data_IF_407980251734
#
_entry.id   IF_407980251734
#
_cell.length_a   1.000
_cell.length_b   1.000
_cell.length_c   1.000
_cell.angle_alpha   90.00
_cell.angle_beta   90.00
_cell.angle_gamma   90.00
#
_symmetry.space_group_name_H-M   'P 1'
#
loop_
_entity.id
_entity.type
_entity.pdbx_description
1 polymer ?
#
# COMPACT_ATOMS: atom_id res chain seq x y z
N UNK A 1 -25.52 -33.38 -14.49
CA UNK A 1 -26.61 -32.45 -13.33
C UNK A 1 -25.68 -31.91 -12.31
N UNK A 2 -24.96 -32.67 -12.12
CA UNK A 2 -23.63 -31.61 -10.40
C UNK A 2 -23.67 -30.26 -10.61
N UNK A 3 -22.84 -29.63 -11.98
CA UNK A 3 -22.58 -28.36 -11.74
C UNK A 3 -23.42 -27.45 -11.30
N UNK A 4 -24.51 -27.06 -12.15
CA UNK A 4 -26.30 -26.40 -11.78
C UNK A 4 -26.48 -26.53 -10.47
N UNK A 5 -26.17 -27.88 -9.50
CA UNK A 5 -26.67 -28.08 -8.20
C UNK A 5 -25.49 -27.33 -7.51
N UNK A 6 -24.31 -27.58 -7.62
CA UNK A 6 -23.05 -26.56 -6.82
C UNK A 6 -23.14 -24.92 -7.04
N UNK A 7 -23.32 -24.70 -8.23
CA UNK A 7 -23.68 -23.04 -8.32
C UNK A 7 -24.63 -22.86 -7.86
N UNK A 8 -25.41 -23.24 -7.52
CA UNK A 8 -26.98 -22.67 -6.76
C UNK A 8 -26.93 -22.84 -5.23
N UNK A 9 -26.14 -24.07 -4.84
CA UNK A 9 -25.39 -23.60 -3.24
C UNK A 9 -24.30 -23.12 -2.71
N UNK A 10 -23.63 -22.56 -4.00
CA UNK A 10 -22.64 -21.86 -3.81
C UNK A 10 -23.25 -20.18 -3.67
N UNK A 11 -24.17 -20.06 -4.46
CA UNK A 11 -25.02 -18.44 -4.31
C UNK A 11 -25.75 -18.50 -3.07
N UNK A 12 -26.33 -19.55 -3.08
CA UNK A 12 -27.14 -19.53 -1.43
C UNK A 12 -26.49 -19.24 -0.26
N UNK A 13 -25.15 -19.58 -0.42
CA UNK A 13 -24.41 -19.34 0.64
C UNK A 13 -23.97 -18.08 0.35
N UNK A 14 -23.54 -17.85 -0.56
CA UNK A 14 -22.62 -16.05 -0.83
C UNK A 14 -23.80 -15.06 -0.19
N UNK A 15 -25.54 -15.41 -0.86
CA UNK A 15 -26.41 -14.32 -0.28
C UNK A 15 -26.85 -14.56 1.20
N UNK A 16 -26.67 -15.91 1.83
CA UNK A 16 -27.14 -16.08 3.15
C UNK A 16 -25.80 -15.30 4.20
N UNK A 17 -24.53 -15.28 3.44
CA UNK A 17 -23.47 -14.73 4.56
C UNK A 17 -23.18 -13.15 4.50
N UNK A 18 -23.67 -12.42 3.54
CA UNK A 18 -23.52 -11.20 2.98
C UNK A 18 -22.44 -11.10 2.86
N UNK A 19 -21.67 -12.18 2.35
CA UNK A 19 -20.00 -11.81 1.93
C UNK A 19 -20.21 -11.87 0.36
N UNK A 20 -20.54 -10.75 -0.05
CA UNK A 20 -20.01 -10.14 -1.29
C UNK A 20 -18.34 -10.87 -1.59
N UNK A 21 -18.15 -11.22 -2.94
CA UNK A 21 -16.49 -11.42 -3.59
C UNK A 21 -15.98 -10.73 -2.88
N UNK A 22 -15.96 -8.88 -2.78
CA UNK A 22 -15.50 -8.27 -2.17
C UNK A 22 -14.61 -7.92 -1.16
N UNK A 23 -15.14 -8.85 -0.33
CA UNK A 23 -14.46 -9.60 1.23
C UNK A 23 -13.33 -10.53 1.35
N UNK A 24 -13.23 -11.49 0.31
CA UNK A 24 -12.66 -12.76 -0.38
C UNK A 24 -11.28 -11.85 -1.04
N UNK A 25 -11.41 -11.03 -1.85
CA UNK A 25 -10.74 -10.57 -3.10
C UNK A 25 -10.02 -8.82 -1.99
N UNK A 26 -10.84 -8.80 -1.09
CA UNK A 26 -9.75 -7.98 0.21
C UNK A 26 -8.88 -8.41 0.89
N UNK A 27 -9.31 -9.77 1.40
CA UNK A 27 -8.38 -10.76 2.18
C UNK A 27 -7.32 -11.15 1.44
N UNK A 28 -7.27 -11.45 0.24
CA UNK A 28 -6.36 -11.59 -1.07
C UNK A 28 -5.30 -10.79 -0.73
N UNK A 29 -5.70 -9.45 -0.74
CA UNK A 29 -4.87 -8.22 -0.75
C UNK A 29 -4.05 -8.62 0.65
N UNK A 30 -4.68 -8.91 1.66
CA UNK A 30 -4.02 -8.81 2.81
C UNK A 30 -2.65 -9.91 3.10
N UNK A 31 -2.90 -10.83 2.20
CA UNK A 31 -2.15 -11.86 2.47
C UNK A 31 -0.59 -11.83 1.93
N UNK A 32 -0.01 -10.41 1.52
CA UNK A 32 1.27 -9.65 0.86
C UNK A 32 1.55 -9.18 2.10
N UNK A 33 2.10 -9.55 3.14
CA UNK A 33 2.62 -9.21 4.08
C UNK A 33 4.41 -8.87 3.71
N UNK A 34 4.37 -8.33 2.90
CA UNK A 34 5.80 -8.19 2.09
C UNK A 34 6.35 -6.61 1.68
N UNK A 35 4.95 -5.49 1.32
CA UNK A 35 5.18 -4.19 1.03
C UNK A 35 5.81 -2.68 2.08
N UNK A 36 6.22 -2.74 3.35
CA UNK A 36 6.65 -2.30 4.14
C UNK A 36 7.01 -2.40 5.55
N UNK A 37 8.13 -2.03 6.14
CA UNK A 37 8.12 -2.25 7.48
C UNK A 37 7.00 -1.85 8.85
N UNK A 38 5.93 -1.63 8.14
CA UNK A 38 5.09 -1.20 9.03
C UNK A 38 3.66 -2.19 9.23
N UNK A 39 2.93 -1.49 10.08
CA UNK A 39 1.40 -3.24 9.81
C UNK A 39 1.00 -2.59 9.05
N UNK A 40 0.05 -3.36 8.07
CA UNK A 40 -0.76 -2.49 7.40
C UNK A 40 -2.16 -2.39 8.24
N UNK A 41 -2.40 -1.30 7.67
CA UNK A 41 -3.99 -0.54 8.15
C UNK A 41 -4.85 -0.31 6.93
N UNK A 42 -6.00 -0.83 7.21
CA UNK A 42 -7.12 -0.19 6.21
C UNK A 42 -7.45 1.22 5.93
N UNK A 43 -7.02 1.41 4.78
CA UNK A 43 -7.56 2.78 4.54
C UNK A 43 -8.92 3.09 4.68
N UNK A 44 -8.87 4.66 5.26
CA UNK A 44 -10.61 4.72 5.34
C UNK A 44 -10.26 6.62 5.78
N UNK A 45 -10.89 7.21 4.49
CA UNK A 45 -10.92 8.92 4.58
C UNK A 45 -11.38 9.57 5.39
N UNK A 46 -12.07 9.75 6.33
CA UNK A 46 -12.84 10.05 7.59
C UNK A 46 -11.45 9.54 9.06
N UNK A 47 -11.12 8.79 8.71
CA UNK A 47 -9.92 8.16 9.71
C UNK A 47 -8.86 9.44 9.48
N UNK A 48 -8.25 9.48 8.13
CA UNK A 48 -7.30 10.65 7.40
C UNK A 48 -7.87 12.46 8.14
N UNK A 49 -9.19 12.39 7.42
CA UNK A 49 -9.25 13.88 7.94
C UNK A 49 -9.58 14.03 9.37
N UNK A 50 -10.22 12.76 10.48
CA UNK A 50 -9.77 12.65 11.70
C UNK A 50 -8.39 13.72 12.01
N UNK A 51 -7.62 12.39 11.43
CA UNK A 51 -6.03 13.02 11.65
C UNK A 51 -5.31 13.91 11.58
N UNK A 52 -5.98 14.67 10.10
CA UNK A 52 -5.16 16.10 9.83
C UNK A 52 -5.96 17.20 10.44
N UNK A 53 -6.88 16.80 11.20
CA UNK A 53 -7.78 18.00 11.78
C UNK A 53 -6.70 17.80 13.34
N UNK A 54 -6.94 16.79 13.62
CA UNK A 54 -5.65 16.60 14.93
C UNK A 54 -4.39 17.39 14.90
N UNK A 55 -3.86 17.30 13.36
CA UNK A 55 -2.27 17.67 13.59
C UNK A 55 -2.61 19.56 13.36
N UNK A 56 -3.20 19.99 12.65
CA UNK A 56 -3.82 21.16 12.77
C UNK A 56 -3.99 22.15 14.03
N UNK A 57 -4.37 21.16 14.64
CA UNK A 57 -4.69 21.97 16.18
C UNK A 57 -3.55 22.29 16.89
N UNK A 58 -2.39 22.00 16.57
CA UNK A 58 -0.94 21.94 17.49
C UNK A 58 -0.38 22.82 16.31
N UNK A 59 0.34 23.62 16.99
CA UNK A 59 1.85 24.43 16.23
C UNK A 59 2.42 23.44 15.67
N UNK A 60 3.21 24.09 14.15
CA UNK A 60 3.75 23.56 13.12
C UNK A 60 5.20 22.59 14.15
N UNK A 61 5.47 21.60 13.44
CA UNK A 61 6.75 21.09 13.63
C UNK A 61 7.48 20.70 12.79
N UNK A 62 8.61 21.29 12.41
CA UNK A 62 9.93 21.38 12.04
C UNK A 62 10.30 19.70 11.22
N UNK A 63 10.31 18.85 10.11
CA UNK A 63 10.58 17.69 9.64
C UNK A 63 11.91 17.83 9.01
N UNK A 64 12.65 18.65 9.08
CA UNK A 64 13.98 19.00 8.60
C UNK A 64 14.46 17.90 9.58
N UNK A 65 15.11 16.83 8.44
CA UNK A 65 16.09 15.38 8.94
C UNK A 65 17.68 15.61 9.16
N UNK A 66 18.64 16.06 9.83
CA UNK A 66 19.75 15.78 9.39
C UNK A 66 19.84 14.69 8.47
N UNK A 67 20.59 14.87 7.25
CA UNK A 67 21.02 14.28 6.29
C UNK A 67 22.39 13.17 6.41
N UNK A 68 22.50 11.99 6.33
CA UNK A 68 23.76 11.50 6.83
C UNK A 68 24.82 11.94 5.94
N UNK A 69 25.95 11.71 6.69
CA UNK A 69 27.48 12.39 5.82
C UNK A 69 27.53 12.18 4.24
N UNK A 70 27.14 10.81 4.60
CA UNK A 70 27.39 10.85 2.73
C UNK A 70 26.45 11.64 1.45
N UNK A 71 25.10 11.55 2.03
CA UNK A 71 24.41 12.64 0.93
C UNK A 71 24.72 14.48 1.29
N UNK A 72 24.82 14.21 2.41
CA UNK A 72 25.11 15.82 3.02
C UNK A 72 26.29 16.52 2.22
N UNK A 73 27.22 15.70 1.93
CA UNK A 73 28.87 15.91 1.02
C UNK A 73 28.96 15.91 -0.51
N UNK A 74 27.36 15.17 -0.53
CA UNK A 74 27.52 14.84 -2.11
C UNK A 74 27.25 15.57 -3.31
N UNK A 75 27.83 15.53 -4.31
CA UNK A 75 27.30 16.77 -5.36
C UNK A 75 26.36 16.66 -6.12
N UNK A 76 25.29 17.06 -6.54
CA UNK A 76 24.30 17.12 -7.73
C UNK A 76 24.26 16.39 -8.60
N UNK A 77 25.90 15.94 -9.39
CA UNK A 77 25.83 15.08 -10.26
C UNK A 77 25.89 13.82 -9.58
N UNK A 78 26.75 13.09 -8.61
CA UNK A 78 26.56 12.20 -8.37
C UNK A 78 24.91 11.60 -7.47
N UNK A 79 24.68 12.99 -6.99
CA UNK A 79 23.41 12.29 -6.68
C UNK A 79 22.08 12.03 -7.76
N UNK A 80 22.14 13.00 -8.93
CA UNK A 80 21.35 12.61 -10.01
C UNK A 80 21.85 11.27 -10.70
N UNK A 81 22.56 10.88 -10.34
CA UNK A 81 23.53 9.34 -10.75
C UNK A 81 22.85 7.94 -10.29
N UNK A 82 22.07 8.41 -8.64
CA UNK A 82 21.30 7.92 -7.91
C UNK A 82 19.82 7.36 -8.66
N UNK A 83 19.45 6.33 -9.33
CA UNK A 83 18.32 5.72 -10.32
C UNK A 83 17.65 5.03 -9.46
N UNK A 84 16.38 4.91 -9.82
CA UNK A 84 15.92 3.70 -9.25
C UNK A 84 15.90 2.62 -10.24
N UNK A 85 15.92 1.15 -9.48
CA UNK A 85 16.21 -0.12 -10.33
C UNK A 85 14.94 -0.40 -10.36
N UNK A 86 14.40 -0.63 -11.48
CA UNK A 86 12.92 -1.09 -12.07
C UNK A 86 12.93 -2.76 -11.76
N UNK A 87 13.70 -3.84 -11.29
CA UNK A 87 13.55 -4.70 -11.08
C UNK A 87 13.24 -4.80 -9.58
N UNK A 88 13.76 -4.07 -8.79
CA UNK A 88 13.38 -3.89 -7.18
C UNK A 88 12.27 -2.74 -6.95
N UNK A 89 11.56 -2.85 -7.89
CA UNK A 89 9.74 -2.06 -7.75
C UNK A 89 8.75 -3.13 -6.59
N UNK A 90 8.12 -2.43 -5.56
CA UNK A 90 7.43 -2.72 -5.04
C UNK A 90 6.34 -3.61 -5.28
N UNK A 91 5.67 -3.45 -6.42
CA UNK A 91 4.69 -4.38 -7.41
C UNK A 91 5.31 -5.18 -8.04
N UNK A 92 6.62 -5.46 -8.28
CA UNK A 92 7.13 -5.85 -9.57
C UNK A 92 6.62 -7.63 -9.84
N UNK A 93 6.39 -8.38 -8.66
CA UNK A 93 6.37 -9.76 -8.07
C UNK A 93 4.55 -9.93 -8.75
N UNK A 94 4.17 -8.64 -8.31
CA UNK A 94 2.09 -8.96 -8.53
C UNK A 94 1.34 -9.22 -9.92
N UNK A 95 2.37 -8.88 -10.87
CA UNK A 95 2.13 -9.04 -12.04
C UNK A 95 0.96 -8.24 -12.86
N UNK A 96 1.08 -6.98 -12.65
CA UNK A 96 -0.20 -5.79 -12.50
C UNK A 96 -0.09 -5.03 -13.98
N UNK A 97 -0.83 -4.13 -13.88
CA UNK A 97 -0.32 -3.07 -14.84
C UNK A 97 -0.15 -2.20 -14.35
N UNK A 98 0.32 -1.67 -12.75
CA UNK A 98 0.64 -0.51 -12.14
C UNK A 98 1.62 -0.83 -10.91
N UNK A 99 2.80 -0.18 -10.67
CA UNK A 99 4.08 -0.08 -10.08
C UNK A 99 4.23 0.30 -9.47
N UNK A 100 4.76 0.84 -8.16
CA UNK A 100 5.59 1.58 -7.57
C UNK A 100 6.86 1.72 -7.28
N UNK A 101 7.57 2.78 -7.66
CA UNK A 101 8.57 3.55 -7.70
C UNK A 101 8.87 4.45 -6.43
N UNK A 102 10.23 4.19 -5.58
CA UNK A 102 10.70 5.55 -4.77
C UNK A 102 11.31 6.46 -5.41
N UNK A 103 11.69 7.61 -4.61
CA UNK A 103 12.45 8.43 -4.99
C UNK A 103 13.84 8.47 -3.86
N UNK A 104 14.96 8.82 -4.25
CA UNK A 104 16.18 9.00 -3.26
C UNK A 104 15.87 10.19 -2.41
N UNK A 105 16.50 10.62 -1.23
CA UNK A 105 16.04 11.43 -0.61
C UNK A 105 16.82 11.88 0.17
#
# INVERSE_FOLDING_TARGET
MHRRNLLKASMAIAAYTGLSASGLLAAQAWAGNRAADGKAVAFDFESLKAQAKQLATRGYQDTKQVLPPTLATMTPQNFNAIGYDRNHSLWKELNGQLDVQFFHV
#
